data_IF_770643869793
#
_entry.id   IF_770643869793
#
_cell.length_a   1.000
_cell.length_b   1.000
_cell.length_c   1.000
_cell.angle_alpha   90.00
_cell.angle_beta   90.00
_cell.angle_gamma   90.00
#
_symmetry.space_group_name_H-M   'P 1'
#
loop_
_entity.id
_entity.type
_entity.pdbx_description
1 polymer ?
#
# COMPACT_ATOMS: atom_id res chain seq x y z
N UNK A 1 4.09 1.53 -17.39
CA UNK A 1 3.72 1.44 -16.18
C UNK A 1 1.77 1.85 -16.67
N UNK A 2 1.11 2.13 -15.66
CA UNK A 2 -0.35 2.16 -16.35
C UNK A 2 -0.99 2.60 -15.24
N UNK A 3 -1.19 3.82 -15.76
CA UNK A 3 -2.01 4.44 -15.10
C UNK A 3 -3.33 4.86 -14.57
N UNK A 4 -4.15 4.75 -14.07
CA UNK A 4 -5.59 5.18 -13.78
C UNK A 4 -5.80 7.13 -14.27
N UNK A 5 -7.01 7.34 -13.43
CA UNK A 5 -7.23 8.72 -13.74
C UNK A 5 -6.94 9.34 -12.31
N UNK A 6 -7.04 10.25 -12.54
CA UNK A 6 -6.77 11.29 -11.58
C UNK A 6 -5.64 11.40 -10.11
N UNK A 7 -4.25 11.07 -10.88
CA UNK A 7 -2.91 10.04 -10.30
C UNK A 7 -2.50 11.26 -9.44
N UNK A 8 -1.97 11.28 -8.23
CA UNK A 8 -0.48 12.25 -8.25
C UNK A 8 0.42 12.04 -8.11
N UNK A 9 1.00 11.83 -8.39
CA UNK A 9 2.69 11.16 -8.08
C UNK A 9 3.77 12.39 -8.02
N UNK A 10 4.25 12.41 -7.11
CA UNK A 10 5.32 13.44 -5.91
C UNK A 10 6.57 13.18 -6.93
N UNK A 11 7.67 13.74 -6.46
CA UNK A 11 8.92 13.77 -6.90
C UNK A 11 9.55 12.06 -6.40
N UNK A 12 10.68 11.89 -7.08
CA UNK A 12 11.31 10.27 -6.90
C UNK A 12 10.56 9.26 -6.49
N UNK A 13 9.94 9.47 -7.16
CA UNK A 13 9.18 7.83 -7.25
C UNK A 13 9.95 7.07 -8.10
N UNK A 14 10.11 5.55 -8.25
CA UNK A 14 10.86 4.52 -9.16
C UNK A 14 9.39 3.73 -9.32
N UNK A 15 9.51 4.05 -10.81
CA UNK A 15 8.16 3.07 -11.03
C UNK A 15 8.55 2.21 -12.19
N UNK A 16 8.76 0.30 -11.49
CA UNK A 16 9.35 0.07 -12.20
C UNK A 16 8.44 -0.48 -13.45
N UNK A 17 9.15 -1.88 -14.28
CA UNK A 17 8.00 -2.25 -15.14
C UNK A 17 6.80 -3.25 -14.58
N UNK A 18 5.66 -2.80 -15.51
CA UNK A 18 4.74 -3.93 -15.93
C UNK A 18 3.98 -3.13 -13.94
N UNK A 19 4.01 -1.75 -13.57
CA UNK A 19 3.66 -1.49 -12.42
C UNK A 19 2.11 -0.84 -12.78
N UNK A 20 1.35 -1.16 -12.12
CA UNK A 20 0.00 -0.27 -12.53
C UNK A 20 -0.81 0.37 -10.83
N UNK A 21 -1.33 1.76 -11.24
CA UNK A 21 -1.79 2.74 -9.89
C UNK A 21 -2.84 2.83 -10.40
N UNK A 22 -3.94 2.38 -9.77
CA UNK A 22 -5.34 2.67 -9.67
C UNK A 22 -6.28 4.15 -9.75
N UNK A 23 -7.31 4.45 -9.98
CA UNK A 23 -7.43 5.90 -9.91
C UNK A 23 -7.98 6.59 -8.58
N UNK A 24 -7.32 7.56 -8.67
CA UNK A 24 -7.66 8.70 -7.72
C UNK A 24 -6.39 8.31 -6.20
N UNK A 25 -5.01 7.63 -6.75
CA UNK A 25 -4.19 7.35 -6.10
C UNK A 25 -3.11 8.02 -5.83
N UNK A 26 -2.78 8.24 -4.50
CA UNK A 26 -1.21 9.46 -4.63
C UNK A 26 -0.23 8.83 -4.05
N UNK A 27 0.71 8.94 -4.88
CA UNK A 27 1.86 8.49 -4.47
C UNK A 27 2.31 9.95 -3.76
N UNK A 28 3.05 9.55 -2.18
CA UNK A 28 3.85 10.67 -1.90
C UNK A 28 5.21 10.81 -2.75
N UNK A 29 6.34 11.15 -1.96
CA UNK A 29 8.04 11.14 -2.65
C UNK A 29 8.85 9.99 -2.15
N UNK A 30 9.57 9.99 -3.10
CA UNK A 30 10.50 8.80 -2.77
C UNK A 30 10.34 7.18 -2.40
N UNK A 31 9.58 6.79 -3.43
CA UNK A 31 9.11 5.58 -3.02
C UNK A 31 9.48 4.63 -4.64
N UNK A 32 9.79 2.89 -4.16
CA UNK A 32 10.07 2.40 -4.80
C UNK A 32 8.92 1.45 -4.85
N UNK A 33 8.06 1.33 -6.39
CA UNK A 33 7.41 0.13 -6.30
C UNK A 33 8.17 -0.72 -7.72
N UNK A 34 7.96 -1.85 -7.12
CA UNK A 34 8.89 -2.43 -8.11
C UNK A 34 7.78 -3.28 -9.01
N UNK A 35 8.61 -3.90 -9.80
CA UNK A 35 8.33 -4.51 -10.93
C UNK A 35 6.67 -5.22 -10.79
N UNK A 36 5.72 -4.85 -12.26
CA UNK A 36 4.68 -6.00 -11.72
C UNK A 36 3.76 -5.62 -11.06
N UNK A 37 4.18 -4.56 -9.84
CA UNK A 37 3.46 -4.27 -8.83
C UNK A 37 1.98 -3.96 -8.93
N UNK A 38 1.05 -3.77 -8.02
CA UNK A 38 -0.15 -3.52 -8.63
C UNK A 38 -0.58 -2.32 -7.34
N UNK A 39 -1.05 -1.02 -7.52
CA UNK A 39 -1.57 -0.30 -6.18
C UNK A 39 -3.46 -0.14 -6.69
N UNK A 40 -4.01 -0.32 -6.05
CA UNK A 40 -5.50 -0.06 -6.25
C UNK A 40 -5.73 1.32 -6.33
N UNK A 41 -7.34 0.87 -6.38
CA UNK A 41 -7.91 2.79 -6.69
C UNK A 41 -8.15 3.51 -5.43
N UNK A 42 -7.78 4.41 -5.22
CA UNK A 42 -7.62 5.71 -4.05
C UNK A 42 -7.24 5.01 -2.85
N UNK A 43 -5.79 5.17 -3.10
CA UNK A 43 -5.19 4.36 -2.53
C UNK A 43 -3.73 5.46 -1.91
N UNK A 44 -3.81 5.76 -0.90
CA UNK A 44 -2.17 6.68 -0.13
C UNK A 44 -1.30 6.02 0.24
N UNK A 45 -0.04 6.40 -0.23
CA UNK A 45 1.03 5.50 -0.60
C UNK A 45 2.32 7.05 0.30
N UNK A 46 2.42 6.90 1.32
CA UNK A 46 3.63 8.31 2.06
C UNK A 46 4.59 7.68 1.32
N UNK A 47 5.85 8.52 1.88
CA UNK A 47 6.82 8.51 1.47
C UNK A 47 8.01 7.26 1.49
N UNK A 48 8.86 7.02 1.11
CA UNK A 48 10.23 5.85 1.23
C UNK A 48 9.22 4.68 1.38
N UNK A 49 8.38 4.48 0.76
CA UNK A 49 7.35 3.24 0.91
C UNK A 49 8.44 2.64 -0.15
N UNK A 50 8.75 1.18 -0.11
CA UNK A 50 9.33 0.39 -0.92
C UNK A 50 8.25 -1.17 -0.60
N UNK A 51 7.58 -1.45 -2.06
CA UNK A 51 6.92 -2.50 -2.77
C UNK A 51 8.71 -3.61 -3.21
N UNK A 52 8.34 -4.26 -3.04
CA UNK A 52 9.57 -5.51 -3.51
C UNK A 52 8.63 -5.77 -5.16
N UNK A 53 9.10 -7.29 -5.77
CA UNK A 53 8.51 -7.39 -7.01
C UNK A 53 7.01 -8.36 -6.90
N UNK A 54 6.09 -7.90 -7.59
CA UNK A 54 4.29 -8.68 -7.75
C UNK A 54 3.96 -8.68 -6.39
N UNK A 55 3.77 -6.96 -5.74
CA UNK A 55 2.97 -7.06 -4.56
C UNK A 55 2.08 -6.58 -4.82
N UNK A 56 0.76 -6.68 -4.53
CA UNK A 56 -0.52 -5.96 -4.67
C UNK A 56 -1.77 -5.49 -4.00
N UNK A 57 -1.93 -4.11 -3.95
CA UNK A 57 -2.18 -3.78 -3.00
C UNK A 57 -3.86 -2.91 -3.30
N UNK A 58 -4.34 -3.41 -2.40
CA UNK A 58 -6.26 -3.85 -2.18
C UNK A 58 -6.67 -1.90 -2.56
N UNK A 59 -7.94 -1.65 -2.88
CA UNK A 59 -7.97 -0.18 -2.97
C UNK A 59 -8.11 0.30 -1.78
N UNK A 60 -8.48 1.46 -1.55
CA UNK A 60 -8.64 2.05 -0.28
C UNK A 60 -7.51 2.02 0.71
N UNK A 61 -6.52 1.57 0.40
CA UNK A 61 -5.72 1.23 1.38
C UNK A 61 -4.30 2.34 1.72
N UNK A 62 -3.69 2.52 3.06
CA UNK A 62 -3.10 3.53 3.49
C UNK A 62 -1.24 2.67 3.79
N UNK A 63 -0.13 3.22 3.21
CA UNK A 63 0.90 2.82 3.68
C UNK A 63 1.80 3.93 4.09
N UNK A 64 1.72 3.42 5.19
CA UNK A 64 2.63 4.51 6.36
C UNK A 64 3.80 5.01 6.18
N UNK A 65 4.77 5.63 5.79
CA UNK A 65 5.91 6.12 5.78
C UNK A 65 7.45 5.18 5.92
N UNK A 66 8.03 4.78 4.94
CA UNK A 66 8.79 3.86 5.74
C UNK A 66 8.62 2.31 5.78
N UNK A 67 7.15 1.95 5.13
CA UNK A 67 6.50 0.57 5.72
C UNK A 67 7.34 -0.20 3.81
N UNK A 68 7.83 -1.22 4.41
CA UNK A 68 8.21 -2.78 3.30
C UNK A 68 7.11 -3.33 3.33
N UNK A 69 7.38 -3.83 1.77
CA UNK A 69 6.92 -5.21 1.65
C UNK A 69 7.34 -6.09 0.74
N UNK A 70 7.81 -7.38 1.34
CA UNK A 70 7.94 -8.53 0.81
C UNK A 70 7.67 -9.22 -1.03
N UNK A 71 8.44 -9.60 -1.44
CA UNK A 71 7.97 -10.09 -2.94
C UNK A 71 6.40 -10.70 -3.17
N UNK A 72 5.77 -10.62 -3.83
CA UNK A 72 4.40 -11.40 -3.98
C UNK A 72 3.71 -11.20 -3.07
N UNK A 73 3.68 -10.17 -2.18
CA UNK A 73 2.93 -9.65 -0.66
C UNK A 73 1.77 -8.89 -1.29
N UNK A 74 0.48 -9.80 -0.75
CA UNK A 74 -0.88 -9.05 -1.22
C UNK A 74 -1.48 -8.63 -0.20
N UNK A 75 -2.55 -6.85 -0.11
CA UNK A 75 -3.21 -7.11 1.35
C UNK A 75 -4.64 -6.55 0.77
N UNK A 76 -5.63 -6.50 1.10
CA UNK A 76 -6.91 -6.53 1.13
C UNK A 76 -6.80 -5.09 0.96
N UNK A 77 -8.73 -4.44 0.19
CA UNK A 77 -8.84 -3.45 0.43
C UNK A 77 -8.60 -2.88 2.26
N UNK A 78 -9.06 -1.90 2.35
CA UNK A 78 -9.00 -1.10 3.36
C UNK A 78 -8.13 -0.82 4.64
N UNK A 79 -6.89 -1.46 4.65
CA UNK A 79 -5.59 -1.87 4.99
C UNK A 79 -5.01 -0.34 5.29
N UNK A 80 -4.78 -0.79 6.36
CA UNK A 80 -3.77 0.57 7.11
C UNK A 80 -2.54 -0.07 7.97
N UNK A 81 -1.99 0.17 6.85
CA UNK A 81 -0.49 -0.23 7.05
C UNK A 81 0.91 0.80 7.49
N UNK A 82 0.83 0.81 9.16
CA UNK A 82 1.72 1.59 9.73
C UNK A 82 3.00 1.95 9.59
N UNK A 83 3.65 2.91 9.79
CA UNK A 83 4.50 3.43 9.37
C UNK A 83 5.78 2.76 10.15
N UNK A 84 6.74 2.26 9.34
CA UNK A 84 7.97 2.19 9.37
C UNK A 84 7.84 0.38 9.55
N UNK A 85 6.52 -0.56 8.67
CA UNK A 85 5.77 -1.53 9.05
C UNK A 85 6.51 -2.44 7.99
N UNK A 86 7.19 -3.91 8.60
CA UNK A 86 7.28 -4.33 7.64
C UNK A 86 6.75 -5.82 7.25
N UNK A 87 6.15 -5.96 5.87
CA UNK A 87 5.02 -6.95 6.15
C UNK A 87 5.16 -7.86 4.68
N UNK A 88 5.86 -9.13 5.83
CA UNK A 88 6.32 -10.00 4.75
C UNK A 88 5.44 -11.23 4.63
N UNK A 89 4.06 -11.01 5.15
CA UNK A 89 3.01 -11.71 4.75
C UNK A 89 1.96 -11.49 4.07
N UNK A 90 1.19 -12.01 3.25
CA UNK A 90 0.17 -11.31 2.47
C UNK A 90 -0.92 -11.23 3.92
N UNK A 91 -1.96 -10.64 3.60
CA UNK A 91 -3.43 -10.58 4.54
C UNK A 91 -4.73 -10.38 3.28
N UNK A 92 -5.00 -11.30 3.66
CA UNK A 92 -6.64 -11.38 2.51
C UNK A 92 -8.33 -10.76 3.25
N UNK A 93 -7.53 -10.33 4.25
CA UNK A 93 -8.90 -9.95 5.55
C UNK A 93 -9.04 -8.41 5.12
N UNK A 94 -10.04 -7.85 4.72
CA UNK A 94 -10.46 -6.71 4.44
C UNK A 94 -10.49 -5.62 6.14
N UNK A 95 -9.94 -4.10 5.84
CA UNK A 95 -9.88 -3.72 7.10
C UNK A 95 -8.92 -3.88 7.99
N UNK A 96 -7.92 -4.42 7.47
CA UNK A 96 -7.23 -4.75 8.71
C UNK A 96 -5.94 -3.31 9.37
N UNK A 97 -5.58 -3.05 10.50
CA UNK A 97 -4.12 -2.75 10.55
C UNK A 97 -3.05 -3.53 10.87
N UNK A 98 -2.01 -3.03 9.80
CA UNK A 98 -1.16 -3.79 9.61
C UNK A 98 0.33 -3.38 10.57
N UNK A 99 0.77 -3.60 11.42
CA UNK A 99 2.17 -2.90 12.25
C UNK A 99 2.97 -3.68 12.84
N UNK A 100 4.76 -3.61 12.87
CA UNK A 100 5.53 -3.64 13.54
C UNK A 100 6.41 -4.45 12.05
N UNK A 101 7.28 -5.02 12.93
CA UNK A 101 8.38 -5.92 12.45
C UNK A 101 8.64 -6.93 13.11
N UNK A 102 7.98 -8.48 12.17
CA UNK A 102 7.43 -8.33 10.83
C UNK A 102 5.99 -8.05 11.90
N UNK A 103 5.31 -6.91 10.35
CA UNK A 103 4.12 -6.64 10.72
C UNK A 103 2.90 -7.63 11.07
N UNK A 104 1.94 -7.38 12.00
CA UNK A 104 1.11 -8.27 12.13
C UNK A 104 -0.15 -7.65 12.75
N UNK A 105 -1.57 -8.12 12.16
CA UNK A 105 -2.89 -7.39 12.61
C UNK A 105 -3.46 -7.48 13.53
N UNK A 106 -3.66 -5.99 14.39
CA UNK A 106 -4.25 -5.53 15.27
C UNK A 106 -5.30 -5.81 15.75
N UNK A 107 -6.31 -6.01 17.24
CA UNK A 107 -6.94 -6.33 17.23
C UNK A 107 -8.36 -5.56 16.50
N UNK A 108 -7.80 -4.24 16.23
CA UNK A 108 -9.03 -3.36 15.94
C UNK A 108 -8.66 -3.09 14.37
N UNK A 109 -10.31 -3.18 13.93
CA UNK A 109 -10.18 -2.71 12.33
C UNK A 109 -9.75 -1.50 11.84
N UNK A 110 -9.55 -1.30 10.49
CA UNK A 110 -9.33 0.30 10.41
C UNK A 110 -10.52 0.70 10.53
N UNK A 111 -11.60 -0.02 9.99
CA UNK A 111 -13.11 0.71 9.95
C UNK A 111 -13.64 1.25 11.18
N UNK A 112 -13.31 0.49 12.08
CA UNK A 112 -13.20 0.98 13.98
C UNK A 112 -12.14 2.33 14.06
N UNK A 113 -10.90 2.48 13.64
CA UNK A 113 -9.97 3.07 14.42
C UNK A 113 -10.51 4.59 13.55
N UNK A 114 -10.62 4.43 12.59
CA UNK A 114 -10.96 5.88 12.23
C UNK A 114 -12.37 6.02 11.81
N UNK A 115 -12.90 5.30 12.40
CA UNK A 115 -14.94 5.42 12.65
C UNK A 115 -15.62 5.77 10.93
N UNK A 116 -15.14 4.63 10.48
CA UNK A 116 -15.69 4.67 8.98
C UNK A 116 -16.35 3.52 8.69
N UNK A 117 -17.57 3.17 7.97
CA UNK A 117 -18.03 1.90 7.30
C UNK A 117 -17.78 1.40 6.67
N UNK A 118 -17.51 0.47 6.48
CA UNK A 118 -17.16 -0.49 5.66
C UNK A 118 -17.97 -0.36 4.18
#
# INVERSE_FOLDING_TARGET
VDFGENIFVFENNNLQHGVKIGDGTVLWSGNHIGHQSEIGDFCFVSSHVVLSGYCKIGKRSFLGINSSFADFTEIAEDTFVGLGSAVNKSSFVAGQILTGNPATASKVSSYRYFKVNP
#
